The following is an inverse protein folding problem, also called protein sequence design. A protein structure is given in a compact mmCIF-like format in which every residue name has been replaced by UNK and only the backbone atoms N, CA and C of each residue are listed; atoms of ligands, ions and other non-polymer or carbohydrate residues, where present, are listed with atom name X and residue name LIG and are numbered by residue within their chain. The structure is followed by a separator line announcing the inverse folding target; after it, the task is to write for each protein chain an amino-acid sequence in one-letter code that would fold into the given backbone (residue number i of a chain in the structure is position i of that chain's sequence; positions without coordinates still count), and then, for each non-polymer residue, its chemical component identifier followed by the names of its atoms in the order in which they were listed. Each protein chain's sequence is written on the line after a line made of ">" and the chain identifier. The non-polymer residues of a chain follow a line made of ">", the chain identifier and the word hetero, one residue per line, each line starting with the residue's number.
data_IF_736791198687
#
_entry.id   IF_736791198687
#
_cell.length_a   1.000
_cell.length_b   1.000
_cell.length_c   1.000
_cell.angle_alpha   90.00
_cell.angle_beta   90.00
_cell.angle_gamma   90.00
#
_symmetry.space_group_name_H-M   'P 1'
#
loop_
_entity.id
_entity.type
_entity.pdbx_description
1 polymer ?
#
# COMPACT_ATOMS: atom_id res chain seq x y z
N UNK A 1 -33.05 -0.06 17.66
CA UNK A 1 -33.27 0.99 15.89
C UNK A 1 -32.48 1.90 15.91
N UNK A 2 -31.04 1.28 14.96
CA UNK A 2 -30.32 2.39 14.48
C UNK A 2 -29.00 2.20 13.80
N UNK A 3 -29.02 0.81 13.40
CA UNK A 3 -27.55 0.44 12.46
C UNK A 3 -27.73 0.05 10.84
N UNK A 4 -28.90 0.64 10.44
CA UNK A 4 -28.55 0.10 9.15
C UNK A 4 -28.52 1.59 8.33
N UNK A 5 -28.34 2.76 9.08
CA UNK A 5 -27.80 3.77 8.33
C UNK A 5 -26.72 3.70 7.87
N UNK A 6 -25.84 3.58 8.49
CA UNK A 6 -24.50 3.82 9.03
C UNK A 6 -23.79 2.57 7.50
N UNK A 7 -24.05 1.34 7.44
CA UNK A 7 -23.73 0.78 6.60
C UNK A 7 -24.13 1.37 4.89
N UNK A 8 -25.12 2.14 4.40
CA UNK A 8 -25.26 2.71 3.70
C UNK A 8 -24.32 4.06 3.10
N UNK A 9 -24.26 4.38 4.06
CA UNK A 9 -23.20 6.03 3.70
C UNK A 9 -21.67 5.40 3.30
N UNK A 10 -21.48 4.23 3.46
CA UNK A 10 -19.82 3.84 3.47
C UNK A 10 -19.62 3.03 1.88
N UNK A 11 -20.66 2.80 0.94
CA UNK A 11 -20.57 2.55 -0.01
C UNK A 11 -21.11 3.33 -1.18
N UNK A 12 -20.84 4.96 -0.65
CA UNK A 12 -20.94 5.90 -1.89
C UNK A 12 -19.43 6.57 -1.80
N UNK A 13 -18.68 6.29 -1.24
CA UNK A 13 -17.35 6.78 -1.73
C UNK A 13 -16.89 6.97 -2.87
N UNK A 14 -16.67 7.90 -3.96
CA UNK A 14 -16.01 7.86 -5.26
C UNK A 14 -14.89 7.30 -5.21
N UNK A 15 -14.27 6.35 -6.25
CA UNK A 15 -13.32 6.00 -6.85
C UNK A 15 -12.01 7.10 -6.83
N UNK A 16 -12.76 8.48 -7.42
CA UNK A 16 -11.65 8.86 -6.78
C UNK A 16 -11.09 9.63 -5.88
N UNK A 17 -11.48 9.38 -4.76
CA UNK A 17 -10.86 9.20 -3.03
C UNK A 17 -10.03 8.69 -2.87
N UNK A 18 -9.71 7.61 -3.49
CA UNK A 18 -8.98 6.38 -3.26
C UNK A 18 -7.68 6.74 -4.54
N UNK A 19 -7.78 7.33 -5.60
CA UNK A 19 -7.02 8.01 -6.47
C UNK A 19 -5.59 8.59 -5.94
N UNK A 20 -4.06 7.93 -5.73
CA UNK A 20 -2.78 8.37 -5.38
C UNK A 20 -2.60 9.59 -5.89
N UNK A 21 -2.44 10.95 -5.62
CA UNK A 21 -2.47 12.06 -6.15
C UNK A 21 -0.93 12.33 -5.60
N UNK A 22 0.40 12.34 -5.82
CA UNK A 22 1.57 12.75 -5.88
C UNK A 22 1.68 14.21 -5.19
N UNK A 23 1.27 15.35 -5.80
CA UNK A 23 1.22 16.46 -5.33
C UNK A 23 0.96 16.92 -3.99
N UNK A 24 -0.23 16.15 -3.60
CA UNK A 24 -1.10 16.09 -2.25
C UNK A 24 0.02 15.76 -1.24
N UNK A 25 0.79 14.66 -1.74
CA UNK A 25 1.24 14.13 -0.45
C UNK A 25 2.62 14.83 -0.43
N UNK A 26 3.28 14.88 -1.51
CA UNK A 26 4.63 16.15 -1.97
C UNK A 26 4.31 17.91 -0.92
N UNK A 27 3.00 18.09 -1.16
CA UNK A 27 2.45 19.15 -0.08
C UNK A 27 1.99 18.79 1.02
N UNK A 28 2.51 17.48 1.73
CA UNK A 28 1.72 16.91 3.11
C UNK A 28 -0.08 17.57 3.41
N UNK A 29 -0.64 17.20 2.57
CA UNK A 29 -2.01 17.31 2.82
C UNK A 29 -2.61 16.15 2.39
N UNK A 30 -1.47 15.09 2.13
CA UNK A 30 -2.18 13.96 1.86
C UNK A 30 -1.31 12.93 2.72
N UNK A 31 -1.72 12.56 3.58
CA UNK A 31 -1.00 11.64 4.69
C UNK A 31 -1.19 10.23 4.95
N UNK A 32 -2.37 9.64 4.28
CA UNK A 32 -2.30 8.41 3.87
C UNK A 32 -1.07 7.74 3.62
N UNK A 33 -0.85 6.56 4.53
CA UNK A 33 0.66 5.14 4.44
C UNK A 33 -0.02 4.07 3.81
N UNK A 34 -1.20 3.65 3.66
CA UNK A 34 -1.83 2.32 3.01
C UNK A 34 -2.29 2.47 1.88
N UNK A 35 -1.64 1.77 0.82
CA UNK A 35 -1.69 1.45 -0.55
C UNK A 35 -1.96 0.06 -0.99
N UNK A 36 -3.50 -0.05 -1.54
CA UNK A 36 -3.83 -1.20 -2.19
C UNK A 36 -2.91 -1.33 -3.64
N UNK A 37 -2.24 -2.46 -4.08
CA UNK A 37 -1.39 -3.07 -4.83
C UNK A 37 -2.71 -3.46 -5.49
N UNK A 38 -3.09 -3.70 -7.14
CA UNK A 38 -3.97 -4.34 -7.66
C UNK A 38 -3.14 -5.07 -8.91
N UNK A 39 -4.32 -5.50 -9.88
CA UNK A 39 -3.86 -6.20 -11.16
C UNK A 39 -2.74 -7.16 -10.64
N UNK A 40 -2.23 -7.86 -9.51
CA UNK A 40 -0.97 -8.98 -9.41
C UNK A 40 -1.64 -10.11 -10.17
N UNK A 41 -0.47 -10.81 -11.16
CA UNK A 41 -0.84 -12.09 -11.99
C UNK A 41 -0.71 -13.14 -10.27
N UNK A 42 -2.19 -13.59 -10.68
CA UNK A 42 -2.70 -14.73 -9.68
C UNK A 42 -1.56 -16.39 -9.39
N UNK A 43 -0.40 -16.33 -9.93
CA UNK A 43 0.49 -17.12 -9.98
C UNK A 43 1.65 -16.27 -8.85
N UNK A 44 1.28 -15.16 -8.77
CA UNK A 44 2.46 -14.65 -7.81
C UNK A 44 2.11 -15.17 -6.13
N UNK A 45 3.38 -15.64 -5.79
CA UNK A 45 3.29 -16.37 -4.47
C UNK A 45 3.85 -14.53 -3.65
N UNK A 46 3.62 -14.84 -2.59
CA UNK A 46 3.97 -13.55 -1.46
C UNK A 46 6.05 -13.37 -1.68
N UNK A 47 6.56 -13.99 -2.11
CA UNK A 47 7.86 -14.71 -2.22
C UNK A 47 7.89 -13.15 -3.65
N UNK A 48 7.52 -13.77 -4.55
CA UNK A 48 7.38 -12.97 -5.64
C UNK A 48 7.51 -11.70 -6.04
N UNK A 49 6.16 -11.37 -4.37
CA UNK A 49 5.68 -9.49 -4.96
C UNK A 49 6.57 -9.04 -4.06
N UNK A 50 7.45 -9.83 -2.71
CA UNK A 50 8.25 -8.81 -1.82
C UNK A 50 9.68 -8.97 -2.62
N UNK A 51 10.25 -9.76 -3.34
CA UNK A 51 11.26 -9.61 -3.91
C UNK A 51 11.42 -8.13 -5.07
N UNK A 52 10.40 -8.09 -5.83
CA UNK A 52 10.26 -7.22 -6.87
C UNK A 52 9.98 -5.96 -5.86
N UNK A 53 9.04 -5.83 -4.49
CA UNK A 53 9.05 -4.56 -3.79
C UNK A 53 9.80 -4.39 -2.84
N UNK A 54 11.30 -5.37 -2.64
CA UNK A 54 12.12 -5.00 -1.94
C UNK A 54 13.32 -4.31 -3.25
N UNK A 55 13.18 -4.25 -3.83
CA UNK A 55 14.13 -3.75 -4.82
C UNK A 55 13.40 -1.96 -4.75
N UNK A 56 13.04 -1.83 -4.57
CA UNK A 56 12.32 -0.46 -4.47
C UNK A 56 12.26 0.10 -2.85
N UNK A 57 11.52 -0.75 -2.41
CA UNK A 57 11.07 -0.23 -0.78
C UNK A 57 11.70 -1.09 0.49
N UNK A 58 12.17 -1.57 0.39
CA UNK A 58 13.28 -2.31 1.40
C UNK A 58 13.04 -1.79 2.81
N UNK A 59 12.29 -2.12 3.63
CA UNK A 59 12.60 -1.38 5.03
C UNK A 59 11.65 -0.08 4.77
N UNK A 60 11.32 0.35 4.10
CA UNK A 60 9.84 1.35 3.81
C UNK A 60 8.68 1.56 4.54
N UNK A 61 8.64 0.28 4.47
CA UNK A 61 6.95 -0.40 5.15
C UNK A 61 7.00 -1.38 6.48
N UNK A 62 6.05 -1.12 7.48
CA UNK A 62 5.98 -1.90 8.26
C UNK A 62 4.78 -3.14 8.22
N UNK A 63 3.92 -3.11 7.06
CA UNK A 63 3.03 -4.16 6.70
C UNK A 63 2.24 -4.13 5.37
N UNK A 64 2.97 -5.48 5.37
CA UNK A 64 2.05 -6.21 3.96
C UNK A 64 1.14 -7.44 3.95
N UNK A 65 0.11 -7.44 3.47
CA UNK A 65 -1.09 -8.24 3.43
C UNK A 65 -1.57 -8.63 1.93
N UNK A 66 -0.59 -9.99 1.84
CA UNK A 66 -1.38 -10.73 0.53
C UNK A 66 -3.09 -11.95 1.15
N UNK A 67 -4.19 -11.47 0.55
CA UNK A 67 -5.11 -12.72 0.39
C UNK A 67 -5.01 -13.55 -0.63
N UNK A 68 -5.20 -14.81 0.40
CA UNK A 68 -5.16 -15.93 -1.01
C UNK A 68 -6.50 -16.39 -1.21
N UNK A 69 -6.51 -17.19 -1.90
CA UNK A 69 -7.71 -17.89 -2.31
C UNK A 69 -7.79 -19.23 -1.34
N UNK A 70 -9.06 -19.90 -0.65
CA UNK A 70 -8.82 -20.73 0.08
C UNK A 70 -8.76 -22.23 -0.64
N UNK A 71 -9.30 -22.39 -1.78
CA UNK A 71 -9.22 -23.56 -1.83
C UNK A 71 -8.07 -23.50 -3.19
N UNK A 72 -7.48 -22.47 -3.49
CA UNK A 72 -6.46 -22.81 -4.71
C UNK A 72 -4.94 -22.50 -4.52
N UNK A 73 -5.04 -21.68 -3.03
CA UNK A 73 -3.94 -21.16 -2.25
C UNK A 73 -3.33 -19.44 -3.33
N UNK A 74 -3.95 -19.38 -4.75
CA UNK A 74 -3.45 -18.21 -5.31
C UNK A 74 -4.09 -16.87 -4.63
N UNK A 75 -2.97 -16.15 -5.04
CA UNK A 75 -3.76 -14.96 -4.85
C UNK A 75 -4.86 -14.26 -5.41
N UNK A 76 -5.46 -13.35 -4.22
CA UNK A 76 -6.79 -13.29 -5.47
C UNK A 76 -6.42 -11.59 -6.24
N UNK A 77 -5.58 -11.07 -6.51
CA UNK A 77 -4.94 -10.67 -7.65
C UNK A 77 -5.04 -8.92 -6.94
N UNK A 78 -4.87 -8.59 -5.62
CA UNK A 78 -4.49 -7.68 -4.93
C UNK A 78 -3.43 -8.00 -3.65
N UNK A 79 -3.03 -6.51 -3.09
CA UNK A 79 -2.57 -7.12 -1.57
C UNK A 79 -2.05 -5.61 -0.98
N UNK A 80 -2.25 -5.45 0.31
CA UNK A 80 -2.33 -4.10 1.14
C UNK A 80 -0.73 -3.96 1.52
N UNK A 81 -0.10 -2.78 1.20
CA UNK A 81 1.33 -2.59 2.13
C UNK A 81 0.82 -1.06 2.80
N UNK A 82 1.27 -0.86 4.06
CA UNK A 82 1.45 0.22 4.81
C UNK A 82 2.84 0.49 4.87
N UNK A 83 3.25 1.87 4.14
CA UNK A 83 4.28 2.43 4.02
C UNK A 83 4.62 2.92 5.85
N UNK A 84 5.54 3.08 6.31
CA UNK A 84 5.40 3.83 7.04
C UNK A 84 6.00 5.40 7.36
N UNK A 85 6.18 6.37 5.99
CA UNK A 85 5.71 7.84 5.73
C UNK A 85 4.97 7.91 4.40
N UNK A 86 4.10 8.79 4.05
CA UNK A 86 3.49 8.88 2.92
C UNK A 86 4.60 9.13 1.39
N UNK A 87 5.33 9.60 1.91
CA UNK A 87 6.78 9.75 0.76
C UNK A 87 7.19 9.07 0.44
N UNK A 88 7.23 7.99 1.11
CA UNK A 88 7.88 6.59 0.27
C UNK A 88 6.67 5.88 -1.14
N UNK A 89 5.52 6.69 -0.68
CA UNK A 89 4.43 6.24 -1.91
C UNK A 89 5.14 6.68 -3.10
N UNK A 90 5.58 8.14 -2.82
CA UNK A 90 5.76 8.87 -4.28
C UNK A 90 6.88 8.21 -5.02
N UNK A 91 7.88 7.25 -4.46
CA UNK A 91 9.13 6.96 -4.95
C UNK A 91 8.37 5.38 -5.56
N UNK A 92 7.80 4.99 -4.71
CA UNK A 92 7.07 3.83 -5.09
C UNK A 92 5.91 3.64 -6.24
N UNK A 93 4.85 4.93 -6.33
CA UNK A 93 4.36 4.71 -7.44
C UNK A 93 5.01 5.12 -8.57
N UNK A 94 5.82 6.14 -8.52
CA UNK A 94 6.47 6.11 -10.08
C UNK A 94 7.17 5.24 -10.89
N UNK A 95 7.71 4.15 -10.11
CA UNK A 95 7.77 2.83 -10.54
C UNK A 95 6.98 1.97 -10.30
N UNK A 96 6.07 1.66 -9.98
CA UNK A 96 4.98 0.40 -9.78
C UNK A 96 3.93 0.92 -10.91
N UNK A 97 3.20 2.07 -10.92
CA UNK A 97 2.46 2.44 -11.62
C UNK A 97 2.24 1.73 -12.98
N UNK A 98 1.24 1.33 -13.59
CA UNK A 98 1.24 0.81 -15.16
C UNK A 98 2.69 -0.22 -15.27
N UNK A 99 3.61 -0.72 -13.97
CA UNK A 99 4.53 -1.58 -14.98
C UNK A 99 3.85 -2.57 -14.50
N UNK A 100 4.66 -3.86 -15.97
CA UNK A 100 4.52 -4.85 -16.26
C UNK A 100 5.30 -5.80 -14.64
N UNK A 101 4.80 -6.56 -14.33
CA UNK A 101 4.97 -7.57 -13.73
C UNK A 101 6.16 -8.32 -14.06
N UNK A 102 7.21 -8.95 -13.57
CA UNK A 102 8.64 -9.47 -13.89
C UNK A 102 8.27 -10.77 -14.37
N UNK A 103 7.69 -11.73 -13.33
CA UNK A 103 7.59 -13.24 -13.13
C UNK A 103 6.18 -13.38 -14.59
N UNK A 104 6.35 -14.44 -14.60
CA UNK A 104 5.24 -15.66 -15.13
C UNK A 104 4.29 -14.99 -16.41
N UNK A 105 5.29 -13.88 -17.26
CA UNK A 105 4.96 -13.50 -18.34
C UNK A 105 3.58 -13.01 -18.99
N UNK A 106 3.01 -11.53 -17.20
CA UNK A 106 1.69 -11.52 -17.65
C UNK A 106 1.59 -10.31 -18.36
N UNK A 107 -0.14 -10.30 -18.59
CA UNK A 107 -0.18 -8.86 -19.64
C UNK A 107 -0.61 -7.71 -18.51
N UNK A 108 -0.90 -8.34 -17.35
CA UNK A 108 -1.38 -7.26 -16.19
C UNK A 108 -0.54 -6.47 -16.21
N UNK A 109 -1.03 -5.67 -15.91
CA UNK A 109 -0.59 -3.99 -15.14
C UNK A 109 -0.42 -3.60 -14.01
N UNK A 110 0.19 -3.33 -12.95
CA UNK A 110 0.03 -2.97 -11.82
C UNK A 110 -0.52 -1.71 -11.56
N UNK A 111 -1.87 -1.64 -10.80
CA UNK A 111 -2.40 -0.78 -10.25
C UNK A 111 -2.29 -0.35 -8.59
N UNK A 112 -2.34 1.17 -8.61
CA UNK A 112 -2.25 1.51 -7.11
C UNK A 112 -2.65 2.78 -6.63
N UNK A 113 -3.88 2.22 -6.01
CA UNK A 113 -4.52 3.14 -5.23
C UNK A 113 -4.66 3.11 -3.57
N UNK A 114 -5.05 4.48 -2.82
CA UNK A 114 -4.98 4.61 -1.63
C UNK A 114 -6.02 3.17 -1.20
N UNK A 115 -5.45 2.47 0.04
CA UNK A 115 -6.46 1.63 1.03
C UNK A 115 -7.84 2.36 1.19
N UNK A 116 -8.42 1.56 1.67
CA UNK A 116 -9.76 2.12 2.37
C UNK A 116 -9.44 1.84 4.26
N UNK A 117 -9.05 1.52 4.28
CA UNK A 117 -8.44 1.05 6.14
C UNK A 117 -7.08 1.67 5.89
N UNK A 118 -6.47 2.42 6.85
CA UNK A 118 -5.15 3.38 7.07
C UNK A 118 -4.75 3.01 7.95
N UNK A 119 -3.55 2.61 7.75
CA UNK A 119 -2.32 2.19 9.24
C UNK A 119 -2.83 0.87 9.94
N UNK A 120 -1.40 0.07 9.76
CA UNK A 120 -1.45 -1.03 10.94
C UNK A 120 -2.45 -1.40 11.56
N UNK A 121 -3.25 -0.50 12.68
CA UNK A 121 -3.96 -1.25 13.52
C UNK A 121 -5.27 -0.89 12.88
N UNK A 122 -5.58 -0.37 11.56
CA UNK A 122 -6.86 -0.83 11.08
C UNK A 122 -7.18 -1.58 10.45
N UNK A 123 -5.99 -1.83 9.74
CA UNK A 123 -5.48 -3.01 8.60
C UNK A 123 -6.09 -3.96 9.45
N UNK A 124 -5.25 -4.22 10.61
CA UNK A 124 -5.17 -5.58 11.63
C UNK A 124 -7.16 -5.97 12.17
N UNK A 125 -7.41 -4.76 12.45
CA UNK A 125 -8.66 -4.71 13.33
C UNK A 125 -9.60 -5.52 11.99
N UNK A 126 -9.67 -4.85 10.64
CA UNK A 126 -10.52 -5.02 9.92
C UNK A 126 -10.39 -6.66 8.85
N UNK A 127 -8.98 -6.84 8.91
CA UNK A 127 -8.63 -8.17 8.15
C UNK A 127 -8.71 -9.46 9.41
N UNK A 128 -8.64 -9.03 10.47
CA UNK A 128 -8.21 -10.51 11.53
C UNK A 128 -9.65 -10.34 12.28
N UNK A 129 -10.87 -9.27 11.62
CA UNK A 129 -12.21 -9.53 12.27
C UNK A 129 -12.89 -10.58 11.30
N UNK A 130 -12.64 -10.41 9.97
CA UNK A 130 -12.99 -11.40 8.84
C UNK A 130 -12.64 -12.90 9.24
N UNK A 131 -11.30 -12.61 9.75
CA UNK A 131 -10.64 -14.78 9.92
C UNK A 131 -11.58 -15.26 11.31
N UNK A 132 -11.49 -14.26 12.47
CA UNK A 132 -12.18 -14.24 13.83
C UNK A 132 -13.62 -15.09 13.64
N UNK A 133 -14.56 -14.95 12.16
CA UNK A 133 -15.42 -16.04 12.09
C UNK A 133 -15.44 -17.48 11.50
N UNK A 134 -14.46 -17.60 10.87
CA UNK A 134 -14.17 -19.00 10.49
C UNK A 134 -13.24 -19.70 11.64
N UNK A 135 -13.72 -20.94 12.35
CA UNK A 135 -12.40 -21.62 12.96
C UNK A 135 -11.74 -22.34 12.17
N UNK A 136 -11.49 -22.11 11.34
CA UNK A 136 -9.63 -22.64 10.30
C UNK A 136 -9.01 -21.54 10.47
N UNK A 137 -8.07 -21.32 11.37
CA UNK A 137 -6.50 -21.15 11.30
C UNK A 137 -5.81 -21.55 10.62
N UNK A 138 -6.73 -21.02 9.08
CA UNK A 138 -5.56 -20.77 7.62
C UNK A 138 -4.24 -20.17 7.81
N UNK A 139 -3.18 -21.43 7.76
CA UNK A 139 -1.77 -20.65 7.49
C UNK A 139 -1.61 -19.65 6.36
N UNK A 140 -2.57 -20.03 5.23
CA UNK A 140 -2.70 -18.95 3.89
C UNK A 140 -2.76 -17.49 4.33
N UNK A 141 -2.81 -17.19 5.64
CA UNK A 141 -2.37 -15.58 5.98
C UNK A 141 -1.51 -15.22 5.86
N UNK A 142 -0.59 -14.71 4.82
CA UNK A 142 0.80 -14.05 4.68
C UNK A 142 0.53 -12.87 5.47
N UNK A 143 0.75 -12.43 6.35
CA UNK A 143 1.19 -10.95 7.10
C UNK A 143 2.76 -10.43 7.48
N UNK A 144 3.71 -9.36 6.82
CA UNK A 144 4.70 -9.25 7.19
C UNK A 144 4.36 -8.25 8.20
N UNK A 145 4.86 -7.81 9.64
CA UNK A 145 5.39 -7.20 10.56
C UNK A 145 6.40 -6.57 10.93
N UNK A 146 6.53 -5.71 10.63
CA UNK A 146 7.72 -4.72 10.79
C UNK A 146 7.31 -4.34 12.56
N UNK A 147 8.04 -4.94 13.60
CA UNK A 147 7.54 -4.63 14.95
C UNK A 147 8.50 -3.12 15.06
N UNK A 148 9.55 -2.85 14.94
CA UNK A 148 10.65 -1.98 14.84
C UNK A 148 11.29 -1.41 13.64
N UNK A 149 10.73 -0.57 12.77
CA UNK A 149 11.04 0.16 11.33
C UNK A 149 12.03 1.19 11.84
N UNK A 150 13.23 0.85 10.67
CA UNK A 150 13.85 2.21 11.30
C UNK A 150 14.19 2.95 11.68
N UNK A 151 14.86 3.86 11.91
CA UNK A 151 14.69 5.48 12.47
C UNK A 151 14.63 6.10 11.17
N UNK A 152 13.98 6.89 10.35
CA UNK A 152 14.58 6.93 8.96
C UNK A 152 15.04 8.89 9.23
N UNK A 153 15.63 9.32 8.78
CA UNK A 153 16.37 10.46 8.33
C UNK A 153 15.06 11.18 7.22
N UNK A 154 14.15 11.36 7.51
CA UNK A 154 12.63 11.83 6.77
C UNK A 154 13.30 13.36 5.78
N UNK A 155 13.80 13.90 6.54
CA UNK A 155 14.76 15.27 5.83
C UNK A 155 15.29 14.77 4.88
N UNK A 156 16.38 13.95 4.82
CA UNK A 156 17.14 13.54 3.51
C UNK A 156 16.28 12.73 2.34
N UNK A 157 15.48 11.77 3.21
CA UNK A 157 14.63 11.25 2.08
C UNK A 157 13.77 12.30 1.59
N UNK A 158 12.97 13.42 1.57
CA UNK A 158 12.22 14.46 1.23
C UNK A 158 12.90 14.83 -0.03
N UNK A 159 14.17 15.91 0.63
CA UNK A 159 15.12 16.54 -0.03
C UNK A 159 15.35 15.69 -1.31
N UNK A 160 15.76 14.46 -0.90
CA UNK A 160 16.32 13.38 -2.47
C UNK A 160 14.78 13.36 -3.32
N UNK A 161 13.64 13.11 -2.86
CA UNK A 161 12.60 13.21 -3.58
C UNK A 161 11.88 14.64 -4.31
N UNK A 162 12.29 15.53 -4.14
CA UNK A 162 11.62 16.95 -4.00
C UNK A 162 12.82 17.08 -5.15
N UNK A 163 14.36 16.95 -4.93
CA UNK A 163 15.37 17.25 -6.09
C UNK A 163 15.09 16.57 -7.29
N UNK A 164 14.13 15.09 -7.13
CA UNK A 164 13.90 14.74 -8.74
C UNK A 164 12.65 14.67 -8.80
N UNK A 165 11.76 15.01 -8.32
CA UNK A 165 10.00 15.04 -8.95
C UNK A 165 9.76 16.51 -8.73
N UNK A 166 10.12 17.34 -8.38
CA UNK A 166 9.49 18.49 -7.67
C UNK A 166 10.99 19.87 -7.56
N UNK A 167 11.92 19.77 -8.31
CA UNK A 167 13.71 20.41 -8.21
C UNK A 167 12.68 21.91 -7.80
N UNK A 168 11.98 22.84 -8.34
CA UNK A 168 11.16 23.95 -8.25
C UNK A 168 10.78 24.55 -6.85
N UNK A 169 10.26 23.13 -6.04
CA UNK A 169 9.89 23.53 -4.79
C UNK A 169 10.92 23.63 -3.64
N UNK A 170 12.43 23.21 -3.91
CA UNK A 170 13.60 23.26 -3.24
C UNK A 170 14.10 24.92 -3.44
N UNK A 171 13.58 25.43 -4.29
CA UNK A 171 13.73 27.27 -4.31
C UNK A 171 12.89 28.04 -3.42
N UNK A 172 11.79 27.54 -2.92
CA UNK A 172 10.68 28.00 -2.11
C UNK A 172 10.61 27.66 -0.68
N UNK A 173 11.50 26.22 -0.39
CA UNK A 173 11.83 26.02 1.13
C UNK A 173 12.97 26.85 1.43
N UNK A 174 12.50 27.69 2.86
CA UNK A 174 13.90 28.64 3.12
C UNK A 174 14.42 27.52 4.05
N UNK A 175 15.42 26.82 4.23
CA UNK A 175 16.06 26.30 5.03
C UNK A 175 17.13 26.78 6.14
N UNK A 176 16.17 27.26 7.24
CA UNK A 176 16.83 27.07 8.65
C UNK A 176 17.70 26.30 8.86
#
# INVERSE_FOLDING_TARGET
>A
MKIKGIKKKINNIKPEFFAINIDTILKGIDTRTTVMIRHIPNKYSYKNILDEINVVCKDKYDYFYLPLDSENNYNLGYCFINFIHPLHIVYFYNIFKSRKWLHYNSYKECDLTFAKYQGKCELNNNIGKKMGESEDKNENLMILEVKNPPKIDLFKQYYEIIKIYQPELLKEINWI
#
